data_IF_479412571290
#
_entry.id   IF_479412571290
#
_cell.length_a   1.000
_cell.length_b   1.000
_cell.length_c   1.000
_cell.angle_alpha   90.00
_cell.angle_beta   90.00
_cell.angle_gamma   90.00
#
_symmetry.space_group_name_H-M   'P 1'
#
loop_
_entity.id
_entity.type
_entity.pdbx_description
1 polymer ?
#
# COMPACT_ATOMS: atom_id res chain seq x y z
N UNK A 1 -1.83 18.83 4.39
CA UNK A 1 -1.71 18.00 2.92
C UNK A 1 -0.65 17.91 2.47
N UNK A 2 0.06 17.04 1.73
CA UNK A 2 0.99 16.92 0.95
C UNK A 2 0.35 17.74 -0.61
N UNK A 3 1.00 18.75 -1.00
CA UNK A 3 1.22 19.22 -2.76
C UNK A 3 1.79 17.88 -3.30
N UNK A 4 0.93 17.57 -4.22
CA UNK A 4 0.94 16.33 -5.40
C UNK A 4 2.44 16.41 -5.41
N UNK A 5 2.87 15.05 -4.97
CA UNK A 5 4.57 14.63 -5.41
C UNK A 5 5.85 15.99 -5.59
N UNK A 6 5.55 17.00 -4.60
CA UNK A 6 6.34 17.67 -4.81
C UNK A 6 7.81 17.22 -4.52
N UNK A 7 8.09 16.15 -3.69
CA UNK A 7 9.49 15.87 -3.51
C UNK A 7 9.61 14.84 -4.17
N UNK A 8 10.99 15.15 -4.93
CA UNK A 8 11.86 13.94 -5.87
C UNK A 8 12.13 12.80 -5.48
N UNK A 9 11.22 11.58 -6.27
CA UNK A 9 12.00 10.29 -5.51
C UNK A 9 12.79 9.20 -6.45
N UNK A 10 13.18 8.54 -5.93
CA UNK A 10 14.77 7.36 -6.53
C UNK A 10 14.25 6.40 -5.91
N UNK A 11 14.26 5.83 -6.71
CA UNK A 11 14.12 3.59 -6.51
C UNK A 11 15.13 3.28 -7.06
N UNK A 12 16.21 3.91 -7.73
CA UNK A 12 17.62 3.26 -7.82
C UNK A 12 17.70 2.14 -6.65
N UNK A 13 18.11 0.71 -7.06
CA UNK A 13 18.78 0.34 -6.05
C UNK A 13 18.02 -0.45 -5.02
N UNK A 14 16.56 0.23 -4.45
CA UNK A 14 15.81 0.41 -3.82
C UNK A 14 14.87 -1.12 -3.74
N UNK A 15 14.80 -2.40 -3.14
CA UNK A 15 13.91 -3.37 -2.89
C UNK A 15 12.54 -2.70 -1.98
N UNK A 16 11.44 -3.42 -2.95
CA UNK A 16 10.29 -3.04 -2.75
C UNK A 16 9.41 -4.57 -2.65
N UNK A 17 8.66 -4.50 -1.35
CA UNK A 17 7.78 -5.50 -1.12
C UNK A 17 6.08 -4.79 -1.20
N UNK A 18 5.34 -5.23 -2.25
CA UNK A 18 3.53 -4.72 -2.10
C UNK A 18 2.94 -5.85 -1.75
N UNK A 19 2.06 -5.50 -0.73
CA UNK A 19 0.97 -6.68 -0.03
C UNK A 19 -0.24 -6.47 -0.99
N UNK A 20 -0.89 -7.27 -1.68
CA UNK A 20 -1.67 -6.98 -1.93
C UNK A 20 -3.40 -7.89 -1.27
N UNK A 21 -3.94 -7.31 -0.76
CA UNK A 21 -5.22 -8.11 -0.44
C UNK A 21 -6.03 -8.65 -1.62
N UNK A 22 -6.31 -10.15 -1.91
CA UNK A 22 -6.96 -10.79 -2.26
C UNK A 22 -8.39 -10.34 -2.34
N UNK A 23 -9.33 -9.60 -1.58
CA UNK A 23 -10.23 -9.56 -1.51
C UNK A 23 -10.35 -7.91 -1.85
N UNK A 24 -11.58 -7.69 -2.87
CA UNK A 24 -12.13 -6.79 -3.89
C UNK A 24 -10.80 -7.01 -4.80
N UNK A 25 -10.36 -7.77 -5.09
CA UNK A 25 -9.46 -8.03 -6.32
C UNK A 25 -9.49 -7.35 -7.52
N UNK A 26 -10.66 -6.90 -8.16
CA UNK A 26 -10.64 -6.11 -9.25
C UNK A 26 -10.30 -4.35 -8.81
N UNK A 27 -10.35 -4.22 -7.42
CA UNK A 27 -9.71 -2.92 -6.67
C UNK A 27 -8.20 -2.91 -6.76
N UNK A 28 -8.04 -4.09 -6.05
CA UNK A 28 -6.67 -3.81 -4.84
C UNK A 28 -5.78 -4.24 -6.45
N UNK A 29 -5.58 -5.23 -7.35
CA UNK A 29 -5.00 -5.29 -8.32
C UNK A 29 -4.80 -4.06 -9.20
N UNK A 30 -5.61 -3.06 -9.26
CA UNK A 30 -4.97 -1.80 -10.12
C UNK A 30 -4.44 -1.04 -9.37
N UNK A 31 -4.54 -1.33 -8.18
CA UNK A 31 -3.77 -0.45 -6.84
C UNK A 31 -2.38 -0.84 -7.06
N UNK A 32 -1.89 -2.47 -7.22
CA UNK A 32 -0.68 -2.81 -7.25
C UNK A 32 -0.17 -2.31 -8.49
N UNK A 33 -1.14 -2.44 -9.57
CA UNK A 33 -0.55 -2.20 -10.78
C UNK A 33 0.16 -0.83 -11.08
N UNK A 34 -0.32 0.64 -10.54
CA UNK A 34 -0.21 1.46 -10.09
C UNK A 34 1.24 1.68 -9.19
N UNK A 35 1.19 0.79 -8.12
CA UNK A 35 2.53 1.04 -7.33
C UNK A 35 3.59 0.75 -7.66
N UNK A 36 3.42 -0.57 -8.70
CA UNK A 36 4.59 -1.13 -9.16
C UNK A 36 4.94 0.17 -10.54
N UNK A 37 4.07 0.22 -11.17
CA UNK A 37 4.56 1.55 -12.24
C UNK A 37 5.28 2.83 -11.75
N UNK A 38 4.77 3.20 -10.17
CA UNK A 38 5.89 4.38 -9.67
C UNK A 38 6.66 3.77 -9.14
N UNK A 39 6.98 2.76 -8.71
CA UNK A 39 8.39 1.76 -8.38
C UNK A 39 9.52 1.86 -10.14
N UNK A 40 9.15 1.65 -10.85
CA UNK A 40 9.90 1.23 -12.27
C UNK A 40 10.02 2.72 -12.81
N UNK A 41 8.95 3.55 -13.01
CA UNK A 41 9.22 5.20 -13.33
C UNK A 41 10.32 5.57 -12.49
N UNK A 42 10.43 5.73 -10.66
CA UNK A 42 11.14 6.08 -10.22
C UNK A 42 12.74 5.53 -10.30
N UNK A 43 13.16 4.57 -11.18
CA UNK A 43 14.15 4.32 -11.36
C UNK A 43 14.30 2.45 -11.07
N UNK A 44 13.39 2.27 -10.15
CA UNK A 44 13.62 1.00 -9.68
C UNK A 44 13.38 -0.49 -10.37
N UNK A 45 14.42 -1.41 -9.94
CA UNK A 45 14.18 -2.62 -11.06
C UNK A 45 12.75 -3.70 -11.21
N UNK A 46 12.13 -3.73 -12.09
CA UNK A 46 10.74 -4.76 -11.66
C UNK A 46 11.19 -5.81 -10.97
N UNK A 47 12.48 -6.66 -11.01
CA UNK A 47 13.16 -8.11 -10.63
C UNK A 47 13.22 -7.57 -8.36
N UNK A 48 13.58 -5.97 -8.30
CA UNK A 48 13.42 -5.55 -6.91
C UNK A 48 11.81 -5.08 -6.31
N UNK A 49 11.02 -5.77 -7.41
CA UNK A 49 9.58 -5.62 -6.73
C UNK A 49 8.78 -6.45 -6.11
N UNK A 50 8.87 -6.86 -5.50
CA UNK A 50 7.79 -8.31 -5.00
C UNK A 50 6.51 -8.17 -5.00
N UNK A 51 5.80 -9.17 -5.21
CA UNK A 51 4.13 -8.74 -4.84
C UNK A 51 3.50 -10.09 -3.96
N UNK A 52 3.30 -9.70 -3.12
CA UNK A 52 2.69 -11.04 -1.97
C UNK A 52 1.37 -10.71 -1.84
N UNK A 53 1.06 -12.02 -1.73
CA UNK A 53 -0.80 -11.96 -1.73
C UNK A 53 -0.94 -11.62 0.22
N UNK A 54 -1.96 -11.23 0.15
CA UNK A 54 -2.65 -10.97 1.36
C UNK A 54 -4.62 -11.49 1.85
N UNK A 55 -4.69 -12.90 2.10
CA UNK A 55 -6.25 -13.03 2.69
C UNK A 55 -7.00 -11.66 1.97
N UNK A 56 -7.27 -10.97 3.05
CA UNK A 56 -8.07 -9.84 2.99
C UNK A 56 -7.26 -8.64 3.47
N UNK A 57 -7.73 -7.25 4.15
CA UNK A 57 -7.32 -6.38 4.71
C UNK A 57 -6.59 -6.78 5.98
N UNK A 58 -7.20 -7.49 6.36
CA UNK A 58 -6.82 -7.98 7.99
C UNK A 58 -5.78 -8.54 8.40
N UNK A 59 -5.46 -9.30 7.30
CA UNK A 59 -3.74 -10.02 7.64
C UNK A 59 -2.75 -9.02 6.89
N UNK A 60 -3.35 -7.79 6.21
CA UNK A 60 -2.08 -6.77 5.95
C UNK A 60 -0.82 -6.46 6.99
N UNK A 61 -1.23 -6.10 8.06
CA UNK A 61 -0.18 -6.12 9.27
C UNK A 61 0.59 -7.11 9.52
N UNK A 62 0.17 -8.33 9.58
CA UNK A 62 0.93 -9.78 9.93
C UNK A 62 1.98 -9.96 8.86
N UNK A 63 1.26 -9.84 7.64
CA UNK A 63 2.69 -10.07 6.52
C UNK A 63 3.48 -9.19 6.03
N UNK A 64 2.95 -7.62 6.34
CA UNK A 64 3.73 -6.55 6.39
C UNK A 64 4.94 -7.10 7.51
N UNK A 65 4.43 -7.39 8.62
CA UNK A 65 5.77 -7.81 9.71
C UNK A 65 6.73 -8.48 8.98
N UNK A 66 5.90 -10.33 8.26
CA UNK A 66 7.18 -10.95 7.74
C UNK A 66 7.68 -10.27 6.54
N UNK A 67 7.53 -9.18 5.79
CA UNK A 67 7.96 -9.16 4.72
C UNK A 67 9.16 -8.17 5.13
N UNK A 68 8.85 -7.25 5.93
CA UNK A 68 9.77 -5.99 6.40
C UNK A 68 11.20 -6.76 7.26
N UNK A 69 10.52 -8.06 7.96
CA UNK A 69 11.36 -8.44 9.39
C UNK A 69 12.64 -9.82 8.31
N UNK A 70 11.60 -10.26 7.67
CA UNK A 70 12.48 -11.58 6.99
C UNK A 70 12.82 -11.62 5.65
N UNK A 71 12.28 -10.43 4.87
CA UNK A 71 12.73 -10.52 3.42
C UNK A 71 13.77 -8.68 3.23
N UNK A 72 14.90 -9.44 2.65
CA UNK A 72 15.76 -7.98 1.98
C UNK A 72 15.39 -6.71 1.45
N UNK A 73 14.22 -6.49 1.62
CA UNK A 73 13.61 -5.08 1.04
C UNK A 73 13.71 -3.77 2.21
N UNK A 74 13.62 -2.64 1.55
CA UNK A 74 13.76 -1.33 1.74
C UNK A 74 12.40 -0.77 2.10
N UNK A 75 11.57 -0.84 1.35
CA UNK A 75 10.19 -0.85 1.89
C UNK A 75 8.63 -1.62 1.20
N UNK A 76 7.93 -1.30 2.22
CA UNK A 76 6.76 -2.09 1.98
C UNK A 76 5.56 -1.57 1.88
N UNK A 77 4.53 -1.82 1.12
CA UNK A 77 3.28 -0.88 1.07
C UNK A 77 2.35 -1.95 0.73
N UNK A 78 1.30 -1.42 1.48
CA UNK A 78 0.53 -2.56 1.91
C UNK A 78 -1.01 -2.14 1.35
N UNK A 79 -1.46 -2.88 0.38
CA UNK A 79 -2.63 -2.50 -0.76
C UNK A 79 -4.31 -3.49 -0.22
N UNK A 80 -5.59 -2.49 0.20
CA UNK A 80 -6.31 -3.13 0.41
C UNK A 80 -7.35 -2.15 -0.06
N UNK A 81 -8.84 -2.77 0.15
CA UNK A 81 -10.05 -2.18 0.15
C UNK A 81 -10.93 -2.56 1.08
N UNK A 82 -11.55 -1.63 1.87
CA UNK A 82 -12.22 -1.86 2.86
C UNK A 82 -13.44 -0.74 2.59
N UNK A 83 -15.06 -1.80 2.43
CA UNK A 83 -16.36 -1.31 1.96
C UNK A 83 -16.84 -1.42 3.04
N UNK A 84 -17.46 -0.10 3.51
CA UNK A 84 -18.29 0.52 4.90
C UNK A 84 -19.39 -0.45 4.69
N UNK A 85 -19.99 -0.71 6.05
CA UNK A 85 -21.22 -1.41 6.13
C UNK A 85 -22.18 -0.94 6.91
N UNK A 86 -23.61 -1.57 6.89
CA UNK A 86 -24.21 -0.60 8.07
C UNK A 86 -23.76 -0.65 9.01
N UNK A 87 -22.44 -1.42 9.81
CA UNK A 87 -22.30 -1.55 11.28
C UNK A 87 -21.13 -0.64 11.02
N UNK A 88 -20.44 -0.86 12.56
CA UNK A 88 -19.20 -0.25 12.64
C UNK A 88 -18.11 -0.96 12.33
N UNK A 89 -18.31 -2.14 12.08
CA UNK A 89 -17.67 -3.17 12.19
C UNK A 89 -16.39 -2.82 11.10
N UNK A 90 -16.40 -2.38 9.85
CA UNK A 90 -15.90 -1.91 8.91
C UNK A 90 -14.26 -0.56 9.56
N UNK A 91 -15.08 0.03 10.34
CA UNK A 91 -14.26 1.43 10.87
C UNK A 91 -13.05 0.13 12.08
N UNK A 92 -14.08 -0.13 13.01
CA UNK A 92 -12.87 -1.16 13.80
C UNK A 92 -11.72 -1.60 12.91
N UNK A 93 -12.11 -2.20 11.51
CA UNK A 93 -11.02 -2.92 10.98
C UNK A 93 -10.05 -2.15 10.60
N UNK A 94 -10.56 -1.50 9.86
CA UNK A 94 -9.65 0.01 9.36
C UNK A 94 -8.81 0.58 10.18
N UNK A 95 -9.12 1.06 10.90
CA UNK A 95 -8.41 1.65 12.61
C UNK A 95 -7.36 0.90 12.99
N UNK A 96 -7.88 -0.46 13.01
CA UNK A 96 -6.59 -1.51 13.46
C UNK A 96 -5.58 -2.09 12.46
N UNK A 97 -6.09 -1.91 11.20
CA UNK A 97 -5.17 -2.15 10.20
C UNK A 97 -3.97 -0.57 10.01
N UNK A 98 -4.48 0.21 10.34
CA UNK A 98 -3.54 1.37 10.37
C UNK A 98 -2.36 1.43 11.71
N UNK A 99 -3.09 1.28 12.56
CA UNK A 99 -2.32 0.92 13.56
C UNK A 99 -1.32 -0.22 13.28
N UNK A 100 -1.70 -1.17 13.34
CA UNK A 100 -1.03 -2.27 12.57
C UNK A 100 0.31 -2.01 11.71
N UNK A 101 -0.50 -1.45 10.61
CA UNK A 101 1.00 -1.18 10.40
C UNK A 101 2.41 -0.23 10.31
N UNK A 102 1.31 0.53 11.10
CA UNK A 102 2.24 1.91 12.12
C UNK A 102 2.99 1.42 12.05
N UNK A 103 2.70 0.31 13.75
CA UNK A 103 3.63 -0.40 14.43
C UNK A 103 4.90 -1.00 13.63
N UNK A 104 4.57 -1.81 12.85
CA UNK A 104 5.44 -2.71 12.08
C UNK A 104 6.33 -1.24 11.20
N UNK A 105 5.67 -0.45 10.82
CA UNK A 105 7.07 0.43 10.57
C UNK A 105 7.58 1.00 11.44
N UNK A 106 7.64 1.54 12.54
CA UNK A 106 8.44 1.97 13.53
C UNK A 106 9.16 0.78 14.25
N UNK A 107 8.53 -0.53 14.51
CA UNK A 107 9.25 -1.16 15.21
C UNK A 107 10.44 -1.68 14.51
N UNK A 108 10.23 -1.94 12.82
CA UNK A 108 11.19 -2.63 11.74
C UNK A 108 11.81 -1.70 10.96
N UNK A 109 12.08 -0.54 11.78
CA UNK A 109 12.61 1.08 11.21
C UNK A 109 12.55 1.13 9.99
N UNK A 110 11.33 0.45 9.20
CA UNK A 110 11.54 0.71 8.03
C UNK A 110 10.22 1.60 7.14
N UNK A 111 9.93 1.62 5.78
CA UNK A 111 8.38 2.28 5.53
C UNK A 111 7.93 1.59 5.42
N UNK A 112 6.53 1.52 5.80
CA UNK A 112 5.46 0.11 5.83
C UNK A 112 4.25 1.77 5.14
N UNK A 113 4.12 1.67 4.14
CA UNK A 113 2.59 2.50 3.76
C UNK A 113 1.45 1.51 3.64
N UNK A 114 0.37 2.09 3.94
CA UNK A 114 -0.97 1.89 4.11
C UNK A 114 -1.67 2.72 2.79
N UNK A 115 -1.98 1.76 1.91
CA UNK A 115 -2.68 1.96 0.48
C UNK A 115 -4.07 1.44 0.60
N UNK A 116 -4.53 1.00 1.64
CA UNK A 116 -5.62 0.69 1.91
C UNK A 116 -7.40 1.53 1.61
N UNK A 117 -8.06 1.81 1.09
CA UNK A 117 -8.79 2.03 0.77
C UNK A 117 -10.31 2.16 2.02
N UNK A 118 -10.94 2.96 2.06
CA UNK A 118 -11.65 2.52 3.21
C UNK A 118 -12.90 3.59 2.37
N UNK A 119 -13.86 2.54 1.45
CA UNK A 119 -14.80 3.90 1.32
C UNK A 119 -16.46 3.06 0.80
N UNK A 120 -17.80 3.87 1.10
CA UNK A 120 -18.87 3.30 1.19
C UNK A 120 -19.49 2.69 0.11
N UNK A 121 -18.95 2.40 -0.99
CA UNK A 121 -18.88 2.45 -2.45
C UNK A 121 -18.34 1.46 -3.08
N UNK A 122 -18.69 0.57 -3.79
CA UNK A 122 -17.58 0.35 -5.27
C UNK A 122 -16.83 1.17 -6.13
N UNK A 123 -17.77 2.23 -6.40
CA UNK A 123 -17.62 2.56 -7.26
C UNK A 123 -16.81 4.34 -6.55
N UNK A 124 -17.15 4.46 -5.24
CA UNK A 124 -15.86 5.38 -4.85
C UNK A 124 -14.59 4.87 -4.67
N UNK A 125 -14.31 3.23 -4.83
CA UNK A 125 -13.14 2.73 -4.44
C UNK A 125 -12.42 2.86 -5.87
N UNK A 126 -13.45 2.91 -7.03
CA UNK A 126 -13.11 2.97 -8.65
C UNK A 126 -12.73 3.85 -8.46
N UNK A 127 -13.22 4.95 -8.60
CA UNK A 127 -12.74 6.68 -8.49
C UNK A 127 -11.22 6.51 -7.81
N UNK A 128 -10.84 5.67 -6.90
CA UNK A 128 -9.25 5.74 -5.95
C UNK A 128 -8.62 5.34 -6.42
N UNK A 129 -8.84 4.07 -7.67
CA UNK A 129 -8.12 2.67 -8.11
C UNK A 129 -7.40 2.75 -9.73
N UNK A 130 -7.44 4.49 -9.76
CA UNK A 130 -7.30 4.97 -11.41
C UNK A 130 -8.53 5.52 -11.78
N UNK A 131 -9.04 5.78 -11.16
CA UNK A 131 -10.39 6.49 -11.54
C UNK A 131 -9.98 8.10 -11.79
N UNK A 132 -11.31 9.04 -11.01
CA UNK A 132 -11.08 10.51 -11.50
C UNK A 132 -10.72 10.95 -9.81
N UNK A 133 -10.42 9.95 -8.85
CA UNK A 133 -10.08 10.50 -7.80
C UNK A 133 -8.88 10.07 -7.50
N UNK A 134 -8.02 9.31 -8.48
CA UNK A 134 -6.20 9.35 -8.65
C UNK A 134 -6.43 7.70 -8.50
N UNK A 135 -5.11 7.32 -8.20
CA UNK A 135 -4.73 6.09 -7.49
C UNK A 135 -4.03 5.58 -6.03
N UNK A 136 -4.68 5.20 -5.11
CA UNK A 136 -4.16 4.96 -3.65
C UNK A 136 -2.74 4.27 -3.69
N UNK A 137 -2.78 3.27 -4.63
CA UNK A 137 -1.68 2.53 -4.60
C UNK A 137 -0.40 3.21 -4.99
N UNK A 138 -0.76 4.07 -6.04
CA UNK A 138 0.32 5.20 -6.75
C UNK A 138 0.88 5.53 -5.51
N UNK A 139 -0.05 6.35 -4.80
CA UNK A 139 0.57 7.36 -3.57
C UNK A 139 1.20 6.75 -2.31
N UNK A 140 0.49 5.31 -2.43
CA UNK A 140 1.23 4.62 -1.34
C UNK A 140 2.94 4.02 -1.49
N UNK A 141 2.92 4.14 -2.57
CA UNK A 141 4.17 3.51 -3.18
C UNK A 141 5.24 5.32 -3.31
N UNK A 142 4.52 6.21 -3.65
CA UNK A 142 4.99 7.53 -3.81
C UNK A 142 5.60 8.05 -2.22
N UNK A 143 4.76 7.50 -1.18
CA UNK A 143 5.03 8.00 0.54
C UNK A 143 6.35 6.71 0.99
N UNK A 144 6.15 6.05 0.39
CA UNK A 144 6.93 4.76 0.76
C UNK A 144 8.80 5.03 0.07
N UNK A 145 8.75 5.55 -0.92
CA UNK A 145 10.02 5.69 -1.35
C UNK A 145 10.64 7.71 -0.66
N UNK A 146 9.40 8.43 -1.14
CA UNK A 146 9.74 9.44 -0.42
C UNK A 146 10.02 8.98 1.33
N UNK A 147 10.16 8.31 1.93
CA UNK A 147 10.47 8.10 3.92
C UNK A 147 11.48 6.90 3.35
N UNK A 148 12.19 6.53 2.43
CA UNK A 148 13.36 6.21 2.48
C UNK A 148 14.54 6.60 2.27
N UNK A 149 15.57 6.94 3.01
CA UNK A 149 17.16 7.29 3.47
C UNK A 149 17.59 6.44 2.75
#
# INVERSE_FOLDING_TARGET
MFEEHSQPINATGIKACIIVSSYHSEITNELAKAARACFIEAGGSKDDCQLLPAPGAWELPLIAKEAARNLKVDVVVALGCVLTGETTHDRVIADSIAKGLMEVSINEGKPVSMGVLTCQSIEQAQARSGGDKGNKGEEAMYAALASHE
#
